data_IF_588772860505
#
_entry.id   IF_588772860505
#
_cell.length_a   1.000
_cell.length_b   1.000
_cell.length_c   1.000
_cell.angle_alpha   90.00
_cell.angle_beta   90.00
_cell.angle_gamma   90.00
#
_symmetry.space_group_name_H-M   'P 1'
#
loop_
_entity.id
_entity.type
_entity.pdbx_description
1 polymer ?
#
# COMPACT_ATOMS: atom_id res chain seq x y z
N UNK A 1 5.12 -1.53 -4.23
CA UNK A 1 6.36 -1.43 -5.28
C UNK A 1 7.44 -1.31 -4.15
N UNK A 2 8.92 -2.31 -4.61
CA UNK A 2 9.79 -2.05 -3.31
C UNK A 2 10.64 -1.46 -3.72
N UNK A 3 10.98 -0.39 -2.60
CA UNK A 3 12.19 0.36 -2.52
C UNK A 3 13.78 -0.40 -1.65
N UNK A 4 14.47 -0.01 -1.89
CA UNK A 4 15.95 -0.52 -0.88
C UNK A 4 17.14 0.71 -0.97
N UNK A 5 16.70 1.53 0.61
CA UNK A 5 17.96 2.06 0.67
C UNK A 5 18.90 1.79 1.56
N UNK A 6 20.27 1.80 1.27
CA UNK A 6 21.60 1.12 2.59
C UNK A 6 21.41 -0.24 2.70
N UNK A 7 20.40 -0.79 3.50
CA UNK A 7 19.77 -2.34 4.24
C UNK A 7 18.61 -2.21 4.72
N UNK A 8 17.59 -0.95 3.88
CA UNK A 8 16.25 -1.50 4.75
C UNK A 8 15.38 -1.33 3.38
N UNK A 9 14.90 -2.41 3.06
CA UNK A 9 13.54 -2.76 1.86
C UNK A 9 12.12 -2.24 2.88
N UNK A 10 11.74 -1.51 1.99
CA UNK A 10 10.32 -0.70 2.51
C UNK A 10 9.38 -1.03 1.18
N UNK A 11 8.47 -1.56 1.60
CA UNK A 11 7.19 -1.94 0.96
C UNK A 11 6.13 -1.18 0.65
N UNK A 12 5.98 -0.89 -0.18
CA UNK A 12 4.61 0.80 -0.65
C UNK A 12 3.75 -0.06 -1.25
N UNK A 13 2.75 0.02 -0.80
CA UNK A 13 1.06 -0.47 -1.20
C UNK A 13 0.68 0.72 -1.96
N UNK A 14 0.36 0.52 -3.08
CA UNK A 14 -0.23 1.27 -3.99
C UNK A 14 -1.42 0.32 -4.56
N UNK A 15 -2.29 1.11 -5.31
CA UNK A 15 -3.43 0.35 -5.68
C UNK A 15 -3.74 1.44 -7.21
N UNK A 16 -3.63 0.80 -8.27
CA UNK A 16 -4.16 1.40 -9.71
C UNK A 16 -5.57 1.82 -10.11
N UNK A 17 -5.86 2.82 -10.19
CA UNK A 17 -7.28 3.13 -10.33
C UNK A 17 -7.43 3.41 -12.19
N UNK A 18 -8.68 3.00 -12.88
CA UNK A 18 -9.01 3.05 -14.54
C UNK A 18 -8.40 3.60 -15.43
N UNK A 19 -8.00 5.04 -14.62
CA UNK A 19 -7.73 6.38 -14.78
C UNK A 19 -6.11 6.17 -15.10
N UNK A 20 -5.18 5.51 -14.84
CA UNK A 20 -4.11 5.30 -14.82
C UNK A 20 -3.41 6.24 -13.42
N UNK A 21 -4.28 6.60 -12.16
CA UNK A 21 -3.92 7.17 -11.23
C UNK A 21 -3.94 6.10 -10.23
N UNK A 22 -2.19 6.57 -9.60
CA UNK A 22 -1.46 5.39 -8.53
C UNK A 22 -1.81 6.26 -7.27
N UNK A 23 -2.40 5.14 -6.58
CA UNK A 23 -2.78 6.13 -5.45
C UNK A 23 -2.04 5.19 -4.63
N UNK A 24 -1.05 5.81 -3.89
CA UNK A 24 0.04 5.77 -3.04
C UNK A 24 -0.71 5.76 -1.39
N UNK A 25 -0.88 4.48 -0.58
CA UNK A 25 -1.70 4.26 0.27
C UNK A 25 -0.61 4.52 1.81
N UNK A 26 0.22 3.28 1.90
CA UNK A 26 1.35 3.35 3.14
C UNK A 26 2.06 2.69 2.40
N UNK A 27 3.37 3.08 3.07
CA UNK A 27 4.89 2.09 3.04
C UNK A 27 5.36 2.01 4.07
N UNK A 28 5.71 1.00 4.30
CA UNK A 28 6.11 0.38 5.74
C UNK A 28 7.52 -0.38 5.31
N UNK A 29 8.49 -0.25 6.14
CA UNK A 29 9.67 -0.64 6.35
C UNK A 29 9.82 -2.60 6.66
N UNK A 30 10.23 -3.53 5.79
CA UNK A 30 9.58 -4.50 5.81
C UNK A 30 10.88 -4.91 7.32
N UNK A 31 10.57 -5.16 8.08
CA UNK A 31 10.30 -5.67 9.46
C UNK A 31 10.55 -7.33 9.69
N UNK A 32 9.38 -7.83 9.10
CA UNK A 32 8.99 -9.24 8.80
C UNK A 32 8.53 -9.91 7.45
N UNK A 33 8.65 -10.92 7.29
CA UNK A 33 8.84 -11.51 5.52
C UNK A 33 7.43 -11.68 5.38
N UNK A 34 6.29 -11.51 6.65
CA UNK A 34 4.70 -11.67 6.11
C UNK A 34 4.22 -10.49 6.40
N UNK A 35 3.32 -10.40 5.15
CA UNK A 35 2.63 -9.47 4.77
C UNK A 35 1.52 -8.96 6.31
N UNK A 36 1.72 -8.53 7.47
CA UNK A 36 0.47 -7.96 8.72
C UNK A 36 -1.22 -7.86 8.14
N UNK A 37 -1.60 -8.81 8.21
CA UNK A 37 -3.10 -8.81 7.50
C UNK A 37 -4.03 -7.06 8.50
N UNK A 38 -3.38 -6.47 9.14
CA UNK A 38 -3.88 -5.16 9.44
C UNK A 38 -4.08 -4.40 8.45
N UNK A 39 -2.55 -4.43 7.51
CA UNK A 39 -2.65 -3.60 6.67
C UNK A 39 -3.24 -3.64 5.16
N UNK A 40 -3.86 -4.89 5.04
CA UNK A 40 -4.38 -5.48 4.16
C UNK A 40 -6.26 -5.27 4.45
N UNK A 41 -6.34 -5.07 5.47
CA UNK A 41 -7.61 -4.06 5.95
C UNK A 41 -7.75 -3.01 6.22
N UNK A 42 -6.74 -2.67 6.41
CA UNK A 42 -6.28 -0.81 6.03
C UNK A 42 -6.68 -0.63 4.23
N UNK A 43 -5.98 -1.05 3.31
CA UNK A 43 -6.12 -1.08 2.09
C UNK A 43 -7.36 -0.93 1.83
N UNK A 44 -7.69 -2.10 2.21
CA UNK A 44 -9.28 -2.57 1.34
C UNK A 44 -10.48 -1.38 1.79
N UNK A 45 -10.61 -0.82 3.13
CA UNK A 45 -11.50 -0.07 3.94
C UNK A 45 -10.78 1.47 2.87
N UNK A 46 -9.56 1.93 3.00
CA UNK A 46 -9.07 2.78 2.37
C UNK A 46 -9.76 3.32 0.52
N UNK A 47 -9.78 1.95 0.10
CA UNK A 47 -10.16 1.91 -1.49
C UNK A 47 -11.52 1.77 -1.57
N UNK A 48 -12.29 1.17 -0.34
CA UNK A 48 -13.96 1.34 -0.22
C UNK A 48 -14.41 2.77 -0.36
N UNK A 49 -13.50 3.16 1.00
CA UNK A 49 -13.90 4.81 1.21
C UNK A 49 -13.46 5.71 -0.20
N UNK A 50 -12.64 5.27 -0.54
CA UNK A 50 -12.35 6.08 -2.25
C UNK A 50 -13.52 6.33 -2.93
N UNK A 51 -14.00 4.87 -3.38
CA UNK A 51 -14.85 4.88 -4.15
C UNK A 51 -16.17 4.91 -3.76
N UNK A 52 -16.04 5.08 -2.55
CA UNK A 52 -17.95 5.48 -2.25
C UNK A 52 -17.41 7.47 -2.14
N UNK A 53 -16.85 7.96 -1.88
CA UNK A 53 -16.48 9.04 -2.20
C UNK A 53 -16.59 10.13 -4.10
N UNK A 54 -16.25 8.93 -4.76
CA UNK A 54 -16.27 9.33 -6.32
C UNK A 54 -17.72 9.54 -6.46
#
# INVERSE_FOLDING_TARGET
>A
MCIRDRNNIYRIFCFFEAQNIVVLGHGFQKKTQKTPKLEIQRAEQIKKSYYEKK
#
